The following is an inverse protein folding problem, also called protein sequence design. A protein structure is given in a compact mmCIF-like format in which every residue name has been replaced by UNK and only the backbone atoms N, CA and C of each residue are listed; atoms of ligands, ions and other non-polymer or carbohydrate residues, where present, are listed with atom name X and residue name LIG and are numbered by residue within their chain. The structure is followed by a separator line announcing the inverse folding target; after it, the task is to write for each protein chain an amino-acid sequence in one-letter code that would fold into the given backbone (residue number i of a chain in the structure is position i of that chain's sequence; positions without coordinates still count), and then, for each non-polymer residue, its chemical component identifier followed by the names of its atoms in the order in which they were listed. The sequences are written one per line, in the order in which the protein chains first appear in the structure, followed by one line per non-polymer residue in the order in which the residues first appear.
data_IF_595980856111
#
_entry.id   IF_595980856111
#
_cell.length_a   1.000
_cell.length_b   1.000
_cell.length_c   1.000
_cell.angle_alpha   90.00
_cell.angle_beta   90.00
_cell.angle_gamma   90.00
#
_symmetry.space_group_name_H-M   'P 1'
#
loop_
_entity.id
_entity.type
_entity.pdbx_description
1 polymer ?
#
# COMPACT_ATOMS: atom_id res chain seq x y z
N UNK A 1 -25.11 -3.99 -5.51
CA UNK A 1 -24.54 -3.14 -4.98
C UNK A 1 -23.01 -2.81 -5.63
N UNK A 2 -22.36 -1.62 -6.17
CA UNK A 2 -21.45 -1.37 -6.59
C UNK A 2 -20.07 -1.14 -5.26
N UNK A 3 -19.53 -2.63 -5.81
CA UNK A 3 -17.93 -2.72 -4.79
C UNK A 3 -17.24 -1.27 -4.32
N UNK A 4 -17.31 -0.54 -5.13
CA UNK A 4 -16.24 0.75 -4.79
C UNK A 4 -17.34 1.79 -3.86
N UNK A 5 -18.75 1.68 -3.93
CA UNK A 5 -19.12 2.60 -3.02
C UNK A 5 -19.49 1.81 -1.28
N UNK A 6 -19.18 0.73 -1.22
CA UNK A 6 -18.80 0.04 -0.07
C UNK A 6 -17.61 0.36 0.86
N UNK A 7 -16.72 1.57 0.06
CA UNK A 7 -15.53 1.56 0.19
C UNK A 7 -15.55 3.02 1.10
N UNK A 8 -16.47 3.79 0.58
CA UNK A 8 -16.96 5.21 0.99
C UNK A 8 -17.05 5.25 2.73
N UNK A 9 -16.05 5.59 3.31
CA UNK A 9 -15.50 6.16 4.83
C UNK A 9 -14.78 4.77 4.99
N UNK A 10 -14.77 3.73 4.65
CA UNK A 10 -13.54 3.03 4.82
C UNK A 10 -11.97 3.30 5.34
N UNK A 11 -11.56 3.06 6.68
CA UNK A 11 -10.49 3.50 7.04
C UNK A 11 -9.42 2.10 6.94
N UNK A 12 -8.36 2.70 6.42
CA UNK A 12 -6.92 1.49 6.67
C UNK A 12 -6.59 1.26 7.39
N UNK A 13 -6.10 -0.11 8.21
CA UNK A 13 -5.13 -0.14 9.23
C UNK A 13 -3.75 1.04 9.25
N UNK A 14 -3.55 1.53 10.13
CA UNK A 14 -2.80 3.18 10.21
C UNK A 14 -1.69 2.75 9.85
N UNK A 15 -0.84 1.47 9.86
CA UNK A 15 0.96 1.66 10.45
C UNK A 15 1.23 -0.01 9.05
N UNK A 16 2.00 0.57 8.54
CA UNK A 16 3.02 -0.28 7.84
C UNK A 16 4.13 0.01 8.37
N UNK A 17 5.22 -1.24 8.19
CA UNK A 17 6.67 -1.25 8.30
C UNK A 17 7.50 -2.08 7.76
N UNK A 18 8.28 -1.73 6.55
CA UNK A 18 8.94 -2.28 5.51
C UNK A 18 10.36 -2.79 5.64
N UNK A 19 11.10 -3.44 6.04
CA UNK A 19 11.88 -4.49 5.71
C UNK A 19 12.76 -4.19 4.38
N UNK A 20 14.21 -3.16 4.55
CA UNK A 20 14.80 -3.32 3.19
C UNK A 20 15.99 -4.14 2.80
N UNK A 21 15.85 -5.46 3.39
CA UNK A 21 16.77 -6.79 3.31
C UNK A 21 16.35 -7.83 2.40
N UNK A 22 15.15 -7.64 1.64
CA UNK A 22 14.92 -8.68 1.01
C UNK A 22 13.22 -8.13 0.34
N UNK A 23 12.62 -9.29 -1.01
CA UNK A 23 11.18 -8.85 -0.93
C UNK A 23 10.39 -8.62 0.55
N UNK A 24 9.94 -7.59 0.48
CA UNK A 24 8.47 -7.73 1.46
C UNK A 24 6.92 -7.99 1.14
N UNK A 25 6.67 -8.48 1.48
CA UNK A 25 5.28 -8.96 1.30
C UNK A 25 4.18 -8.49 3.27
N UNK A 26 3.24 -8.12 2.52
CA UNK A 26 2.35 -7.67 3.74
C UNK A 26 0.60 -7.07 3.27
N UNK A 27 0.37 -7.49 4.44
CA UNK A 27 -1.79 -7.12 4.42
C UNK A 27 -1.86 -6.12 4.96
N UNK A 28 -2.87 -4.75 4.43
CA UNK A 28 -3.79 -4.32 5.27
C UNK A 28 -5.24 -5.00 5.00
N UNK A 29 -5.85 -4.71 6.09
CA UNK A 29 -7.30 -4.63 6.48
C UNK A 29 -7.84 -3.60 5.90
N UNK A 30 -8.81 -3.85 5.44
CA UNK A 30 -9.44 -2.48 4.81
C UNK A 30 -10.88 -2.12 5.65
N UNK A 31 -12.07 -3.40 5.41
CA UNK A 31 -13.06 -3.56 6.42
C UNK A 31 -13.37 -5.14 6.27
N UNK A 32 -13.73 -5.76 7.57
CA UNK A 32 -14.15 -7.52 7.63
C UNK A 32 -15.33 -7.28 6.62
N UNK A 33 -15.87 -8.20 5.42
CA UNK A 33 -16.90 -8.46 4.83
C UNK A 33 -17.14 -7.57 3.82
N UNK A 34 -16.34 -6.95 3.42
CA UNK A 34 -16.43 -5.86 1.93
C UNK A 34 -15.52 -6.77 1.02
N UNK A 35 -16.18 -7.19 -0.07
CA UNK A 35 -15.51 -8.10 -1.02
C UNK A 35 -14.54 -6.95 -2.07
N UNK A 36 -13.23 -7.06 -1.99
CA UNK A 36 -12.47 -6.06 -2.87
C UNK A 36 -12.26 -6.87 -4.27
N UNK A 37 -12.61 -8.26 -4.73
CA UNK A 37 -12.32 -8.91 -6.16
C UNK A 37 -12.66 -7.97 -7.26
N UNK A 38 -11.96 -7.62 -8.47
CA UNK A 38 -11.67 -7.42 -9.62
C UNK A 38 -12.04 -5.60 -9.48
N UNK A 39 -11.41 -4.72 -7.92
CA UNK A 39 -11.57 -3.39 -7.93
C UNK A 39 -9.14 -3.57 -8.16
N UNK A 40 -9.95 -2.55 -8.89
CA UNK A 40 -7.95 -1.85 -9.23
C UNK A 40 -7.49 -1.48 -8.46
N UNK A 41 -6.09 -1.94 -7.74
CA UNK A 41 -5.48 -0.62 -6.60
C UNK A 41 -4.43 -0.20 -6.99
N UNK A 42 -3.83 0.77 -6.79
CA UNK A 42 -2.55 1.64 -6.57
C UNK A 42 -2.03 1.94 -5.51
N UNK A 43 -0.65 2.04 -4.92
CA UNK A 43 -0.17 2.40 -4.07
C UNK A 43 1.60 3.19 -4.13
N UNK A 44 1.28 4.55 -3.88
CA UNK A 44 2.61 5.23 -4.60
C UNK A 44 3.57 5.70 -2.99
N UNK A 45 4.37 5.33 -3.04
CA UNK A 45 5.20 5.19 -1.44
C UNK A 45 6.02 6.52 -1.93
N UNK A 46 6.08 7.47 -1.10
CA UNK A 46 6.47 8.83 -1.13
C UNK A 46 6.94 9.18 0.20
N UNK A 47 8.62 9.92 0.13
CA UNK A 47 9.84 10.35 1.30
C UNK A 47 8.84 11.44 2.35
N UNK A 48 7.96 12.08 2.24
CA UNK A 48 6.96 12.99 2.97
C UNK A 48 5.33 13.31 2.18
N UNK A 49 4.47 13.71 2.67
CA UNK A 49 3.07 14.11 2.28
C UNK A 49 3.29 15.52 1.66
N UNK A 50 2.66 15.37 0.45
CA UNK A 50 2.50 16.42 -0.50
C UNK A 50 4.46 16.62 -1.82
N UNK A 51 4.78 15.65 -1.59
CA UNK A 51 6.31 14.89 -2.36
C UNK A 51 5.91 14.65 -3.33
N UNK A 52 6.53 14.78 -4.69
CA UNK A 52 6.55 14.24 -5.89
C UNK A 52 7.57 13.51 -6.09
N UNK A 53 8.15 12.81 -5.20
CA UNK A 53 9.03 11.85 -5.04
C UNK A 53 8.48 10.39 -4.81
N UNK A 54 8.45 9.58 -6.08
CA UNK A 54 7.80 8.22 -5.47
C UNK A 54 9.29 7.48 -5.58
N UNK A 55 9.05 6.81 -4.37
CA UNK A 55 9.91 5.61 -3.90
C UNK A 55 9.48 4.37 -4.27
N UNK A 56 8.83 4.07 -4.66
CA UNK A 56 7.55 2.61 -5.26
C UNK A 56 6.26 2.97 -5.83
N UNK A 57 6.00 2.23 -6.82
CA UNK A 57 4.53 2.41 -7.16
C UNK A 57 4.38 1.07 -7.20
N UNK A 58 3.18 0.65 -6.90
CA UNK A 58 2.53 -0.79 -6.43
C UNK A 58 1.08 -0.28 -7.16
N UNK A 59 1.08 -1.67 -7.93
CA UNK A 59 -0.30 -1.70 -8.92
C UNK A 59 -0.91 -2.83 -9.25
N UNK A 60 -2.28 -3.20 -8.98
CA UNK A 60 -2.76 -4.49 -9.99
C UNK A 60 -2.43 -4.79 -11.40
N UNK A 61 -1.81 -3.50 -12.07
CA UNK A 61 -1.34 -3.91 -12.90
C UNK A 61 0.34 -4.67 -13.36
N UNK A 62 1.05 -3.82 -12.47
CA UNK A 62 2.43 -4.98 -12.45
C UNK A 62 2.29 -5.77 -11.16
N UNK A 63 1.42 -6.37 -10.75
CA UNK A 63 0.60 -7.61 -10.21
C UNK A 63 1.02 -7.53 -8.26
N UNK A 64 1.73 -6.20 -7.62
CA UNK A 64 2.15 -5.81 -6.73
C UNK A 64 1.24 -5.54 -5.80
N UNK A 65 0.00 -5.49 -6.17
CA UNK A 65 -1.34 -5.17 -5.18
C UNK A 65 -2.62 -5.24 -5.50
N UNK A 66 -3.31 -6.26 -4.79
CA UNK A 66 -4.52 -7.05 -4.92
C UNK A 66 -5.42 -7.15 -3.31
N UNK A 67 -6.64 -7.19 -3.95
CA UNK A 67 -7.94 -7.22 -2.57
C UNK A 67 -8.34 -8.66 -3.09
N UNK A 68 -9.02 -9.69 -1.64
CA UNK A 68 -9.44 -10.29 -1.61
C UNK A 68 -11.08 -10.32 -1.14
N UNK A 69 -11.07 -11.55 -1.23
CA UNK A 69 -12.99 -11.08 -0.94
C UNK A 69 -13.27 -11.06 0.50
N UNK A 70 -12.05 -11.41 1.46
CA UNK A 70 -12.08 -10.66 2.89
C UNK A 70 -12.36 -9.28 3.65
N UNK A 71 -11.84 -8.71 2.24
CA UNK A 71 -11.33 -7.09 2.47
C UNK A 71 -9.98 -7.20 2.70
N UNK A 72 -8.86 -7.88 2.85
CA UNK A 72 -7.64 -7.59 2.44
C UNK A 72 -6.71 -7.66 1.54
N UNK A 73 -6.18 -6.14 1.57
CA UNK A 73 -5.07 -5.76 0.59
C UNK A 73 -3.79 -6.32 1.17
N UNK A 74 -3.45 -6.87 -0.15
CA UNK A 74 -2.15 -7.82 -0.36
C UNK A 74 -1.13 -6.85 -1.35
N UNK A 75 -0.19 -6.53 -0.69
CA UNK A 75 1.07 -6.21 -1.59
C UNK A 75 2.36 -6.55 -1.56
N UNK A 76 3.08 -6.35 -2.61
CA UNK A 76 4.54 -7.29 -2.58
C UNK A 76 5.63 -5.87 -2.87
N UNK A 77 6.62 -5.86 -2.05
CA UNK A 77 8.18 -5.15 -2.61
C UNK A 77 8.87 -5.70 -3.08
N UNK A 78 9.52 -5.69 -4.24
CA UNK A 78 10.33 -6.68 -4.82
C UNK A 78 11.94 -6.14 -4.08
N UNK A 79 12.85 -7.27 -4.11
CA UNK A 79 13.86 -6.28 -3.79
C UNK A 79 14.95 -5.53 -3.96
N UNK A 80 14.35 -4.75 -5.73
CA UNK A 80 14.68 -3.77 -5.99
C UNK A 80 13.95 -2.28 -5.72
N UNK A 81 12.85 -2.39 -5.53
CA UNK A 81 11.97 -1.65 -4.77
C UNK A 81 12.55 -1.15 -3.81
N UNK A 82 12.37 -2.43 -2.39
CA UNK A 82 13.39 -2.50 -1.23
C UNK A 82 14.54 -1.61 -1.30
N UNK A 83 15.57 -2.15 -2.57
CA UNK A 83 16.90 -1.48 -2.00
C UNK A 83 16.86 0.01 -2.09
N UNK A 84 16.03 0.57 -3.37
CA UNK A 84 15.23 2.06 -3.24
C UNK A 84 15.18 2.85 -1.82
N UNK A 85 14.37 2.16 -0.67
CA UNK A 85 13.59 2.51 -0.09
C UNK A 85 15.44 2.75 1.32
N UNK A 86 16.34 1.99 1.18
CA UNK A 86 17.18 1.62 2.02
C UNK A 86 17.75 2.73 2.33
N UNK A 87 17.73 3.83 1.75
CA UNK A 87 18.20 5.48 2.14
C UNK A 87 17.83 6.03 3.20
N UNK A 88 16.38 5.64 3.14
CA UNK A 88 15.33 5.98 3.70
C UNK A 88 15.40 5.39 5.03
N UNK A 89 15.84 4.47 5.48
CA UNK A 89 16.09 3.18 6.81
C UNK A 89 16.24 4.43 7.67
N UNK A 90 15.01 4.45 8.59
CA UNK A 90 14.90 4.82 10.14
C UNK A 90 14.60 6.06 9.79
N UNK A 91 13.61 6.62 8.93
CA UNK A 91 12.69 7.41 8.67
C UNK A 91 11.65 6.97 8.39
N UNK A 92 10.22 7.79 8.29
CA UNK A 92 8.59 7.22 7.86
C UNK A 92 8.43 8.04 6.72
N UNK A 93 8.35 7.49 5.62
CA UNK A 93 7.53 8.13 4.29
C UNK A 93 6.02 7.60 4.67
N UNK A 94 5.41 7.70 3.60
CA UNK A 94 4.07 8.01 3.48
C UNK A 94 3.31 7.51 1.87
N UNK A 95 2.32 6.68 2.18
CA UNK A 95 1.21 6.57 1.14
C UNK A 95 0.04 6.42 0.72
N UNK A 96 -0.53 7.07 -0.28
CA UNK A 96 -1.92 6.63 -0.15
C UNK A 96 -2.24 5.47 -1.21
N UNK A 97 -2.89 5.11 -1.26
CA UNK A 97 -3.97 3.94 -1.78
C UNK A 97 -5.22 4.46 -2.66
N UNK A 98 -5.49 4.29 -3.52
CA UNK A 98 -6.47 4.44 -4.35
C UNK A 98 -7.16 3.79 -4.98
N UNK A 99 -8.37 3.00 -5.21
CA UNK A 99 -9.21 1.93 -5.34
C UNK A 99 -10.12 2.86 -6.47
N UNK A 100 -9.94 1.97 -7.69
CA UNK A 100 -10.67 2.13 -8.90
C UNK A 100 -11.47 0.65 -9.55
N UNK A 101 -12.68 1.07 -9.69
CA UNK A 101 -13.72 0.41 -9.89
C UNK A 101 -15.06 1.15 -9.90
N UNK A 102 -16.18 0.43 -11.18
CA UNK A 102 -17.44 0.80 -11.61
C UNK A 102 -17.25 2.35 -12.22
N UNK A 103 -16.09 2.58 -12.14
CA UNK A 103 -16.08 3.99 -13.16
C UNK A 103 -15.84 4.84 -12.32
N UNK A 104 -15.60 5.13 -11.01
CA UNK A 104 -14.96 5.74 -9.84
C UNK A 104 -13.57 5.47 -9.42
N UNK A 105 -13.18 6.45 -8.72
CA UNK A 105 -11.28 6.41 -8.12
C UNK A 105 -11.94 6.80 -6.49
N UNK A 106 -11.36 6.28 -5.68
CA UNK A 106 -12.13 6.27 -3.87
C UNK A 106 -10.51 6.17 -3.62
N UNK A 107 -9.66 7.52 -3.32
CA UNK A 107 -8.56 7.11 -1.87
C UNK A 107 -9.09 6.48 -0.68
N UNK A 108 -8.79 5.64 -0.45
CA UNK A 108 -8.91 4.45 1.38
C UNK A 108 -8.11 5.03 2.33
N UNK A 109 -6.97 5.57 1.78
CA UNK A 109 -6.40 6.54 2.94
C UNK A 109 -6.93 7.90 3.05
N UNK A 110 -8.05 8.11 4.77
CA UNK A 110 -8.24 9.36 4.94
C UNK A 110 -7.66 10.74 5.24
N UNK A 111 -5.88 9.74 5.76
CA UNK A 111 -4.69 10.80 5.54
C UNK A 111 -3.78 9.99 5.24
N UNK A 112 -2.25 10.50 4.30
CA UNK A 112 -1.37 9.18 3.97
C UNK A 112 -1.08 8.44 5.12
N UNK A 113 -0.97 6.72 4.81
CA UNK A 113 -0.64 5.92 5.66
C UNK A 113 0.35 5.99 5.89
N UNK A 114 1.48 6.35 6.78
CA UNK A 114 2.60 6.40 7.28
C UNK A 114 2.96 4.80 7.52
N UNK A 115 4.54 4.80 6.77
CA UNK A 115 5.03 3.49 6.21
C UNK A 115 6.29 3.72 7.25
N UNK A 116 6.69 3.27 8.25
CA UNK A 116 8.31 2.80 8.36
C UNK A 116 8.80 2.41 7.88
N UNK A 117 10.21 2.96 7.10
CA UNK A 117 11.35 2.38 7.11
C UNK A 117 12.43 1.47 8.12
N UNK A 118 12.06 0.06 7.69
CA UNK A 118 13.28 -0.02 8.71
C UNK A 118 14.59 -0.40 7.73
N UNK A 119 15.59 -0.16 8.32
CA UNK A 119 16.73 -1.54 7.83
C UNK A 119 16.50 -2.73 8.43
N UNK A 120 16.88 -3.37 7.29
CA UNK A 120 16.68 -5.35 7.33
C UNK A 120 18.07 -5.74 8.17
N UNK A 121 17.76 -6.52 9.35
CA UNK A 121 18.87 -6.91 9.71
C UNK A 121 19.62 -7.91 8.76
N UNK A 122 20.62 -7.48 8.20
CA UNK A 122 21.53 -8.61 7.64
C UNK A 122 22.25 -9.56 8.77
N UNK A 123 21.71 -10.67 9.45
CA UNK A 123 22.37 -11.34 10.27
C UNK A 123 23.49 -11.99 9.08
N UNK A 124 24.85 -11.61 9.48
CA UNK A 124 26.34 -12.43 9.21
C UNK A 124 25.82 -13.71 8.80
#
# INVERSE_FOLDING_TARGET
MTNIAQLAGVALSPSLTIETNADFRGALTVLAGVDLTGIVFRMQVRDAVGSTNILADLSSSNGALSGDASGVLHYVLTAAQTKFLAPYAGTTAVADILAEGDGETLNLCAAPLAIAISAGVTTP
#
